data_IF_273046624176
#
_entry.id   IF_273046624176
#
_cell.length_a   1.000
_cell.length_b   1.000
_cell.length_c   1.000
_cell.angle_alpha   90.00
_cell.angle_beta   90.00
_cell.angle_gamma   90.00
#
_symmetry.space_group_name_H-M   'P 1'
#
loop_
_entity.id
_entity.type
_entity.pdbx_description
1 polymer ?
#
# COMPACT_ATOMS: atom_id res chain seq x y z
N UNK A 1 -7.64 -9.15 2.34
CA UNK A 1 -7.88 -9.13 1.60
C UNK A 1 -6.06 -9.13 0.83
N UNK A 2 -5.74 -9.33 -0.42
CA UNK A 2 -5.07 -9.08 -1.39
C UNK A 2 -4.80 -7.23 -2.18
N UNK A 3 -3.90 -7.41 -2.19
CA UNK A 3 -3.60 -5.86 -2.64
C UNK A 3 -4.73 -5.28 -3.88
N UNK A 4 -4.70 -6.36 -4.64
CA UNK A 4 -5.42 -6.32 -5.69
C UNK A 4 -6.75 -5.83 -5.37
N UNK A 5 -7.40 -6.58 -4.44
CA UNK A 5 -8.98 -6.36 -3.42
C UNK A 5 -8.79 -5.01 -2.88
N UNK A 6 -8.09 -4.36 -1.58
CA UNK A 6 -8.21 -3.56 -1.46
C UNK A 6 -7.93 -2.25 -2.81
N UNK A 7 -7.41 -2.31 -3.58
CA UNK A 7 -7.58 -1.26 -4.62
C UNK A 7 -8.90 -1.18 -5.33
N UNK A 8 -9.30 -2.62 -5.83
CA UNK A 8 -11.00 -2.39 -6.22
C UNK A 8 -11.90 -1.95 -5.42
N UNK A 9 -11.68 -2.44 -3.91
CA UNK A 9 -12.66 -1.69 -2.78
C UNK A 9 -12.69 -0.12 -2.56
N UNK A 10 -11.29 0.10 -2.54
CA UNK A 10 -10.85 1.74 -2.89
C UNK A 10 -11.55 2.56 -3.74
N UNK A 11 -11.68 2.03 -4.90
CA UNK A 11 -12.44 2.37 -6.33
C UNK A 11 -14.02 2.41 -6.11
N UNK A 12 -14.02 1.25 -5.70
CA UNK A 12 -15.71 1.20 -5.87
C UNK A 12 -16.07 2.27 -4.27
N UNK A 13 -15.94 2.27 -3.25
CA UNK A 13 -15.89 3.20 -2.20
C UNK A 13 -16.33 4.69 -2.69
N UNK A 14 -15.22 5.64 -4.00
CA UNK A 14 -15.50 6.56 -4.27
C UNK A 14 -16.97 6.65 -5.05
N UNK A 15 -18.21 6.20 -5.44
CA UNK A 15 -18.79 5.69 -6.12
C UNK A 15 -18.97 6.72 -7.19
N UNK A 16 -18.46 6.22 -7.84
CA UNK A 16 -18.27 6.67 -9.17
C UNK A 16 -18.08 5.43 -10.22
N UNK A 17 -18.10 5.50 -11.33
CA UNK A 17 -17.91 4.58 -12.31
C UNK A 17 -16.54 3.91 -12.66
N UNK A 18 -16.10 2.63 -12.61
CA UNK A 18 -15.11 2.23 -12.11
C UNK A 18 -14.28 2.69 -13.38
N UNK A 19 -13.30 3.25 -13.25
CA UNK A 19 -12.48 3.51 -14.98
C UNK A 19 -11.62 2.16 -15.36
N UNK A 20 -11.23 2.28 -16.61
CA UNK A 20 -10.61 1.30 -16.88
C UNK A 20 -9.59 1.64 -17.37
N UNK A 21 -8.45 0.55 -16.74
CA UNK A 21 -7.07 0.15 -16.81
C UNK A 21 -6.58 0.60 -15.65
N UNK A 22 -7.03 0.54 -14.30
CA UNK A 22 -6.62 0.42 -12.88
C UNK A 22 -5.63 -0.49 -12.75
N UNK A 23 -4.21 0.26 -12.55
CA UNK A 23 -2.72 -0.32 -12.59
C UNK A 23 -3.53 -1.52 -10.82
N UNK A 24 -3.12 -2.67 -10.64
CA UNK A 24 -3.43 -3.40 -9.72
C UNK A 24 -2.11 -3.78 -8.87
N UNK A 25 -1.41 -3.10 -8.90
CA UNK A 25 0.01 -2.86 -8.20
C UNK A 25 -0.15 -1.37 -7.51
N UNK A 26 -0.46 -0.48 -7.90
CA UNK A 26 -0.54 1.23 -6.80
C UNK A 26 -2.04 1.55 -7.29
N UNK A 27 -3.15 1.19 -7.66
CA UNK A 27 -4.16 1.80 -8.01
C UNK A 27 -4.59 3.38 -8.88
N UNK A 28 -3.01 3.58 -9.19
CA UNK A 28 -3.48 4.58 -10.11
C UNK A 28 -3.89 4.23 -11.73
N UNK A 29 -5.04 5.10 -12.22
CA UNK A 29 -5.50 5.21 -13.31
C UNK A 29 -4.56 6.02 -14.17
N UNK A 30 -3.60 6.05 -15.39
CA UNK A 30 -3.13 6.67 -16.08
C UNK A 30 -4.25 7.06 -17.56
N UNK A 31 -4.24 8.17 -17.99
CA UNK A 31 -4.78 8.14 -19.25
C UNK A 31 -4.61 9.41 -19.79
N UNK A 32 -5.31 9.51 -20.95
CA UNK A 32 -5.23 10.40 -21.94
C UNK A 32 -6.84 11.17 -21.55
N UNK A 33 -7.13 11.41 -20.59
CA UNK A 33 -8.10 11.32 -19.53
C UNK A 33 -8.36 12.61 -18.90
N UNK A 34 -7.07 12.68 -18.40
CA UNK A 34 -6.79 13.75 -17.21
C UNK A 34 -5.78 14.31 -17.43
N UNK A 35 -6.07 15.61 -18.53
CA UNK A 35 -5.21 16.71 -19.05
C UNK A 35 -4.97 17.74 -17.40
N UNK A 36 -5.87 17.48 -16.68
CA UNK A 36 -6.10 18.55 -15.17
C UNK A 36 -7.33 18.04 -14.25
N UNK A 37 -7.12 18.36 -12.95
CA UNK A 37 -8.67 18.10 -12.26
C UNK A 37 -9.86 18.51 -12.65
N UNK A 38 -9.92 19.57 -13.54
CA UNK A 38 -10.92 19.96 -14.17
C UNK A 38 -12.03 18.97 -15.41
N UNK A 39 -11.17 18.19 -15.62
CA UNK A 39 -11.40 16.84 -16.59
C UNK A 39 -11.88 15.98 -15.62
N UNK A 40 -11.20 15.17 -14.72
CA UNK A 40 -11.91 14.47 -13.58
C UNK A 40 -13.06 14.66 -12.93
N UNK A 41 -13.43 15.87 -12.95
CA UNK A 41 -14.83 16.51 -12.30
C UNK A 41 -15.85 16.77 -12.98
N UNK A 42 -15.49 17.34 -14.74
CA UNK A 42 -16.20 16.76 -15.29
C UNK A 42 -16.59 15.39 -15.70
N UNK A 43 -15.57 14.17 -15.69
CA UNK A 43 -16.27 12.72 -16.34
C UNK A 43 -16.44 11.98 -15.03
N UNK A 44 -15.97 12.54 -13.41
CA UNK A 44 -16.73 11.58 -12.51
C UNK A 44 -17.46 12.67 -11.83
N UNK A 45 -17.50 13.98 -11.70
CA UNK A 45 -18.09 14.51 -10.30
C UNK A 45 -17.08 15.07 -9.32
N UNK A 46 -17.26 16.24 -8.56
CA UNK A 46 -16.42 17.09 -7.19
C UNK A 46 -16.07 15.39 -6.06
N UNK A 47 -15.09 15.07 -6.66
CA UNK A 47 -14.51 13.99 -6.20
C UNK A 47 -12.59 14.42 -5.34
N UNK A 48 -12.43 15.38 -5.54
CA UNK A 48 -10.93 16.41 -5.16
C UNK A 48 -10.54 16.36 -4.10
N UNK A 49 -11.07 15.97 -2.80
CA UNK A 49 -11.26 15.58 -2.05
C UNK A 49 -10.62 14.34 -1.37
N UNK A 50 -10.90 13.74 -2.56
CA UNK A 50 -10.96 11.68 -1.71
C UNK A 50 -9.88 11.23 -3.05
N UNK A 51 -9.39 11.85 -4.11
CA UNK A 51 -8.39 11.62 -4.97
C UNK A 51 -7.23 12.13 -4.73
N UNK A 52 -5.87 11.26 -5.14
CA UNK A 52 -4.51 11.79 -5.25
C UNK A 52 -4.53 11.92 -6.95
N UNK A 53 -3.73 12.67 -7.55
CA UNK A 53 -3.89 13.34 -8.44
C UNK A 53 -2.54 14.19 -8.67
N UNK A 54 -1.64 13.72 -10.03
CA UNK A 54 -0.80 14.37 -10.21
C UNK A 54 -0.95 14.27 -12.16
N UNK A 55 -0.37 15.48 -12.64
CA UNK A 55 0.52 15.38 -14.07
C UNK A 55 1.86 15.71 -14.18
N UNK A 56 2.15 15.16 -15.04
CA UNK A 56 3.91 14.96 -15.54
C UNK A 56 4.03 15.95 -16.58
N UNK A 57 5.44 16.05 -16.36
CA UNK A 57 5.90 16.96 -17.64
C UNK A 57 5.44 16.93 -18.95
N UNK A 58 5.15 15.60 -19.37
CA UNK A 58 4.46 15.59 -20.58
C UNK A 58 2.78 16.11 -21.09
N UNK A 59 2.11 16.22 -19.34
CA UNK A 59 0.70 16.83 -19.71
C UNK A 59 0.10 15.77 -19.32
N UNK A 60 0.68 14.34 -19.33
CA UNK A 60 -0.68 13.19 -19.18
C UNK A 60 -0.53 13.11 -17.45
N UNK A 61 -2.12 13.39 -16.96
CA UNK A 61 -2.02 13.03 -15.29
C UNK A 61 -2.38 11.76 -15.30
N UNK A 62 -2.62 11.53 -13.74
CA UNK A 62 -2.78 10.24 -13.19
C UNK A 62 -3.77 10.50 -11.86
N UNK A 63 -4.55 9.75 -11.73
CA UNK A 63 -5.31 9.44 -10.20
C UNK A 63 -5.64 8.82 -9.97
N UNK A 64 -5.87 8.58 -7.95
CA UNK A 64 -6.07 7.01 -7.64
C UNK A 64 -7.03 7.71 -6.22
N UNK A 65 -7.82 6.98 -5.37
CA UNK A 65 -7.69 7.05 -4.29
C UNK A 65 -7.11 7.56 -2.97
N UNK A 66 -7.17 8.62 -2.87
CA UNK A 66 -6.21 9.11 -1.40
C UNK A 66 -6.14 7.66 -0.08
N UNK A 67 -7.26 6.91 -0.25
CA UNK A 67 -7.43 6.02 1.00
C UNK A 67 -5.95 4.83 0.43
N UNK A 68 -5.41 4.72 -1.14
CA UNK A 68 -4.80 3.81 -1.47
C UNK A 68 -2.63 4.57 -1.18
N UNK A 69 -2.47 5.71 -0.49
CA UNK A 69 -1.71 6.32 -0.33
C UNK A 69 -0.81 5.10 0.48
N UNK A 70 0.38 4.92 0.11
CA UNK A 70 1.60 4.06 0.53
C UNK A 70 1.22 2.83 0.38
N UNK A 71 0.36 2.23 -0.82
CA UNK A 71 0.19 0.71 -1.01
C UNK A 71 0.67 0.07 -2.26
N UNK A 72 1.92 1.38 -2.05
CA UNK A 72 2.76 0.71 -3.11
C UNK A 72 4.00 -0.54 -2.38
N UNK A 73 4.29 0.11 -0.99
CA UNK A 73 5.48 -0.59 -0.37
C UNK A 73 5.02 -1.16 1.21
N UNK A 74 3.03 -0.57 0.62
CA UNK A 74 2.27 -1.43 2.15
C UNK A 74 2.95 -0.45 3.26
N UNK A 75 3.20 0.71 3.50
CA UNK A 75 3.68 1.84 4.41
C UNK A 75 4.92 1.02 5.22
N UNK A 76 5.97 0.50 4.52
CA UNK A 76 7.05 0.32 4.43
C UNK A 76 7.16 -1.21 5.47
N UNK A 77 5.81 -1.51 5.54
CA UNK A 77 6.18 -3.32 5.93
C UNK A 77 5.90 -4.49 4.96
N UNK A 78 7.00 -5.31 5.23
CA UNK A 78 6.93 -6.38 4.11
C UNK A 78 5.96 -7.65 5.12
N UNK A 79 5.31 -7.84 4.20
CA UNK A 79 4.31 -9.24 4.74
C UNK A 79 4.93 -10.49 5.11
N UNK A 80 5.06 -11.08 5.49
CA UNK A 80 5.47 -12.90 6.05
C UNK A 80 4.56 -13.54 5.42
N UNK A 81 5.09 -14.53 4.51
CA UNK A 81 4.42 -15.02 3.79
C UNK A 81 5.40 -16.63 4.28
N UNK A 82 6.74 -16.18 4.04
CA UNK A 82 7.66 -17.74 4.49
C UNK A 82 8.48 -17.36 5.02
N UNK A 83 9.51 -18.10 5.64
CA UNK A 83 10.69 -17.67 6.49
C UNK A 83 11.42 -16.68 5.77
N UNK A 84 11.59 -16.92 3.75
CA UNK A 84 12.42 -16.00 2.55
C UNK A 84 11.87 -14.37 3.04
N UNK A 85 10.75 -14.40 3.64
CA UNK A 85 10.27 -12.59 3.77
C UNK A 85 10.79 -12.12 4.73
N UNK A 86 11.55 -12.81 6.26
CA UNK A 86 12.15 -11.95 7.14
C UNK A 86 13.34 -11.33 7.28
N UNK A 87 13.64 -10.50 8.21
CA UNK A 87 15.09 -9.87 7.98
C UNK A 87 16.38 -11.03 7.91
N UNK A 88 17.30 -10.83 7.01
CA UNK A 88 18.52 -11.61 6.83
C UNK A 88 19.33 -11.09 7.37
N UNK A 89 19.81 -9.50 8.02
CA UNK A 89 21.11 -9.33 8.37
C UNK A 89 21.09 -9.23 10.13
N UNK A 90 21.81 -9.07 10.24
CA UNK A 90 22.11 -9.21 11.95
C UNK A 90 22.18 -7.70 12.10
N UNK A 91 22.03 -7.64 13.75
CA UNK A 91 21.70 -6.01 14.02
C UNK A 91 21.07 -4.94 13.72
N UNK A 92 19.81 -5.80 12.86
CA UNK A 92 18.93 -4.85 12.19
C UNK A 92 17.65 -4.67 13.73
N UNK A 93 17.38 -3.43 14.08
CA UNK A 93 16.57 -3.04 15.04
C UNK A 93 14.69 -3.35 13.70
N UNK A 94 13.73 -4.11 14.33
CA UNK A 94 12.67 -4.31 13.28
C UNK A 94 11.58 -4.27 14.28
N UNK A 95 10.58 -3.71 13.92
CA UNK A 95 9.45 -3.78 14.80
C UNK A 95 8.85 -5.16 13.85
N UNK A 96 7.86 -6.03 14.67
CA UNK A 96 7.00 -7.34 14.10
C UNK A 96 5.41 -6.39 14.42
N UNK A 97 4.59 -7.40 13.46
CA UNK A 97 3.37 -6.90 13.47
C UNK A 97 2.98 -8.71 13.61
N UNK A 98 2.23 -8.83 15.28
CA UNK A 98 1.61 -10.34 15.63
C UNK A 98 0.30 -10.58 14.62
N UNK A 99 -0.02 -11.43 14.15
CA UNK A 99 -0.88 -11.79 13.25
C UNK A 99 -2.84 -11.73 14.26
N UNK A 100 -1.94 -11.18 15.71
CA UNK A 100 -3.45 -11.07 16.42
C UNK A 100 -3.48 -9.23 16.34
N UNK A 101 -2.32 -8.74 15.90
CA UNK A 101 -2.47 -7.03 15.72
C UNK A 101 -1.91 -6.55 16.88
N UNK A 102 -0.95 -6.95 16.79
CA UNK A 102 -0.09 -6.77 18.08
C UNK A 102 1.02 -6.22 18.01
N UNK A 103 1.48 -5.38 18.43
CA UNK A 103 3.12 -4.67 17.56
C UNK A 103 4.15 -5.12 18.52
N UNK A 104 5.41 -5.61 18.58
CA UNK A 104 6.55 -6.46 19.06
C UNK A 104 7.80 -5.91 18.30
N UNK A 105 8.37 -5.53 19.39
CA UNK A 105 10.04 -5.04 19.01
C UNK A 105 11.17 -6.00 19.30
N UNK A 106 11.56 -6.33 18.01
CA UNK A 106 12.64 -7.66 18.35
C UNK A 106 14.07 -6.89 17.83
N UNK A 107 15.10 -7.10 17.72
CA UNK A 107 16.48 -7.38 17.14
C UNK A 107 17.32 -8.52 16.76
N UNK A 108 17.61 -9.50 17.25
CA UNK A 108 18.31 -10.33 16.77
C UNK A 108 18.37 -11.75 16.20
N UNK A 109 16.55 -11.85 17.58
CA UNK A 109 16.56 -13.70 17.55
C UNK A 109 16.25 -14.61 16.41
N UNK A 110 15.47 -13.47 15.21
CA UNK A 110 15.03 -13.95 13.90
C UNK A 110 15.70 -15.00 13.01
N UNK A 111 17.02 -14.67 13.20
CA UNK A 111 17.66 -15.69 12.58
C UNK A 111 18.28 -16.84 13.32
N UNK A 112 17.76 -17.13 14.77
CA UNK A 112 17.94 -18.55 15.42
C UNK A 112 16.98 -19.40 14.99
N UNK A 113 15.42 -18.83 14.98
CA UNK A 113 14.35 -19.30 14.95
C UNK A 113 13.47 -18.66 13.82
N UNK A 114 13.56 -18.79 12.82
CA UNK A 114 12.54 -18.17 11.79
C UNK A 114 11.58 -18.71 11.10
N UNK A 115 11.37 -20.26 11.44
CA UNK A 115 9.68 -20.45 11.40
C UNK A 115 9.29 -20.06 12.31
N UNK A 116 9.30 -20.35 13.53
CA UNK A 116 8.72 -19.61 15.01
C UNK A 116 8.29 -18.20 14.67
N UNK A 117 8.90 -17.49 14.13
CA UNK A 117 8.72 -15.72 13.21
C UNK A 117 7.78 -15.90 12.45
N UNK A 118 8.02 -16.60 11.25
CA UNK A 118 7.05 -16.52 10.60
C UNK A 118 5.36 -17.27 10.53
N UNK A 119 5.35 -17.46 11.80
CA UNK A 119 4.05 -18.42 12.08
C UNK A 119 3.16 -17.42 12.97
N UNK A 120 4.76 -16.67 13.92
CA UNK A 120 3.67 -15.92 15.43
C UNK A 120 3.15 -14.37 14.22
N UNK A 121 3.76 -13.78 13.24
CA UNK A 121 4.27 -12.59 12.91
C UNK A 121 3.43 -12.31 11.45
N UNK A 122 2.71 -11.44 11.08
CA UNK A 122 2.10 -11.39 9.52
C UNK A 122 2.95 -10.32 8.89
N UNK A 123 3.58 -9.10 9.67
CA UNK A 123 4.60 -8.16 8.65
C UNK A 123 5.50 -8.03 9.97
N UNK A 124 6.62 -6.94 9.19
CA UNK A 124 7.91 -6.63 10.09
C UNK A 124 7.94 -5.20 9.12
N UNK A 125 8.82 -4.66 9.57
CA UNK A 125 9.41 -3.00 9.14
C UNK A 125 10.83 -2.67 10.08
N UNK A 126 11.68 -1.74 9.53
CA UNK A 126 12.67 -1.24 9.76
C UNK A 126 11.97 -0.82 11.13
N UNK A 127 12.78 0.00 11.97
CA UNK A 127 12.09 0.74 13.28
C UNK A 127 12.33 2.43 12.49
N UNK A 128 11.88 3.29 12.04
CA UNK A 128 12.02 4.27 11.49
C UNK A 128 10.63 5.28 12.32
N UNK A 129 9.40 5.76 11.31
CA UNK A 129 8.07 5.76 11.02
C UNK A 129 7.12 4.22 11.23
N UNK A 130 6.60 4.45 11.83
CA UNK A 130 5.46 3.63 12.28
C UNK A 130 4.19 4.33 11.81
N UNK A 131 4.05 3.52 10.43
CA UNK A 131 2.19 3.68 9.92
C UNK A 131 1.82 2.08 9.60
N UNK A 132 -0.01 1.75 9.95
CA UNK A 132 -0.28 0.63 10.17
C UNK A 132 0.28 -0.18 8.40
N UNK A 133 0.36 -1.53 8.15
CA UNK A 133 0.45 -2.25 6.80
C UNK A 133 -1.09 -1.92 6.77
N UNK A 134 -1.44 -1.69 5.06
CA UNK A 134 -2.32 -1.83 4.21
C UNK A 134 -3.15 -3.44 3.92
N UNK A 135 -1.93 -4.20 3.91
CA UNK A 135 -2.42 -5.55 3.18
C UNK A 135 -1.78 -6.01 3.52
#
# INVERSE_FOLDING_TARGET
MTRKEIIIKAWMDLNIETPFGICDKTGWVHGYFCNGIDDIINDYGDITDKIDYDIDMSGVGKFRPKSLYGIENNNGWIKIESEKDLPKEKGLKCLFLCIHGNTTYISDDVLEDPKWFANKYSHWRLKYEIKDPIY
#
